data_IF_095394441110
#
_entry.id   IF_095394441110
#
_cell.length_a   1.000
_cell.length_b   1.000
_cell.length_c   1.000
_cell.angle_alpha   90.00
_cell.angle_beta   90.00
_cell.angle_gamma   90.00
#
_symmetry.space_group_name_H-M   'P 1'
#
loop_
_entity.id
_entity.type
_entity.pdbx_description
1 polymer ?
#
# COMPACT_ATOMS: atom_id res chain seq x y z
N UNK A 1 7.74 12.77 20.03
CA UNK A 1 7.35 11.94 20.04
C UNK A 1 6.44 11.06 21.15
N UNK A 2 5.84 10.21 21.17
CA UNK A 2 4.96 9.86 21.76
C UNK A 2 5.44 8.36 22.53
N UNK A 3 5.66 8.23 23.34
CA UNK A 3 5.65 6.67 23.80
C UNK A 3 4.33 6.40 24.59
N UNK A 4 4.17 5.13 23.78
CA UNK A 4 2.89 4.31 24.00
C UNK A 4 3.28 2.80 24.69
N UNK A 5 2.63 2.57 25.24
CA UNK A 5 2.74 0.65 25.74
C UNK A 5 1.82 0.03 25.39
N UNK A 6 2.34 -1.10 24.55
CA UNK A 6 1.33 -2.12 23.80
C UNK A 6 1.90 -3.32 23.97
N UNK A 7 0.62 -4.30 24.20
CA UNK A 7 1.24 -5.67 24.37
C UNK A 7 0.95 -6.60 22.93
N UNK A 8 2.00 -7.49 22.72
CA UNK A 8 2.47 -7.86 21.79
C UNK A 8 2.49 -9.54 22.01
N UNK A 9 2.26 -10.46 21.30
CA UNK A 9 2.47 -11.43 21.49
C UNK A 9 3.60 -11.93 21.63
N UNK A 10 4.42 -12.78 22.32
CA UNK A 10 5.91 -13.36 22.85
C UNK A 10 6.38 -13.60 21.39
N UNK A 11 5.65 -14.47 20.80
CA UNK A 11 6.57 -14.83 18.99
C UNK A 11 6.93 -13.51 18.19
N UNK A 12 5.87 -12.07 18.11
CA UNK A 12 6.13 -11.30 17.40
C UNK A 12 7.03 -11.11 18.08
N UNK A 13 7.32 -10.33 19.43
CA UNK A 13 8.65 -9.93 19.91
C UNK A 13 9.85 -10.62 19.81
N UNK A 14 9.98 -11.85 19.76
CA UNK A 14 10.84 -12.58 19.41
C UNK A 14 11.56 -12.76 18.18
N UNK A 15 10.51 -12.45 17.18
CA UNK A 15 10.59 -12.14 15.49
C UNK A 15 10.83 -10.89 15.71
N UNK A 16 10.82 -9.65 15.91
CA UNK A 16 10.96 -8.07 15.94
C UNK A 16 12.65 -8.07 16.62
N UNK A 17 13.24 -9.20 17.29
CA UNK A 17 14.23 -8.95 18.18
C UNK A 17 15.08 -9.38 17.04
N UNK A 18 14.85 -10.46 16.59
CA UNK A 18 15.73 -11.35 15.73
C UNK A 18 15.99 -10.09 14.24
N UNK A 19 15.32 -9.49 13.69
CA UNK A 19 15.11 -8.55 12.80
C UNK A 19 15.99 -7.80 12.96
N UNK A 20 15.50 -6.67 14.14
CA UNK A 20 16.27 -5.68 14.41
C UNK A 20 17.64 -6.07 14.84
N UNK A 21 18.14 -6.77 15.48
CA UNK A 21 19.48 -6.99 15.39
C UNK A 21 20.34 -7.27 14.17
N UNK A 22 19.57 -8.30 13.20
CA UNK A 22 20.15 -8.37 11.53
C UNK A 22 20.41 -6.55 11.17
N UNK A 23 19.32 -6.24 11.12
CA UNK A 23 19.28 -4.77 10.73
C UNK A 23 20.04 -3.75 11.30
N UNK A 24 20.68 -3.76 12.58
CA UNK A 24 21.47 -3.06 13.77
C UNK A 24 20.27 -1.87 13.80
N UNK A 25 19.14 -1.86 14.36
CA UNK A 25 18.09 -0.94 14.48
C UNK A 25 18.01 -1.31 15.79
N UNK A 26 17.18 -0.69 16.31
CA UNK A 26 15.64 -1.19 17.75
C UNK A 26 14.88 -1.61 17.17
N UNK A 27 14.08 -1.95 18.41
CA UNK A 27 12.65 -2.52 18.10
C UNK A 27 11.80 -1.52 17.82
N UNK A 28 12.14 -0.14 18.51
CA UNK A 28 11.24 0.89 18.11
C UNK A 28 11.20 1.73 16.97
N UNK A 29 12.37 1.93 16.26
CA UNK A 29 12.63 1.97 15.00
C UNK A 29 12.29 0.90 14.16
N UNK A 30 12.20 -0.23 13.98
CA UNK A 30 11.67 -1.47 13.24
C UNK A 30 10.30 -1.13 13.74
N UNK A 31 9.46 -1.35 14.32
CA UNK A 31 7.86 -1.10 14.63
C UNK A 31 7.69 -0.29 14.11
N UNK A 32 8.05 0.95 14.34
CA UNK A 32 7.76 2.62 13.89
C UNK A 32 7.78 2.09 11.81
N UNK A 33 9.12 1.73 11.60
CA UNK A 33 8.82 1.20 10.29
C UNK A 33 7.63 0.53 9.63
N UNK A 34 7.32 -0.42 9.83
CA UNK A 34 6.49 -1.79 9.59
C UNK A 34 5.15 -1.06 10.12
N UNK A 35 4.73 0.01 11.09
CA UNK A 35 3.52 -0.03 11.29
C UNK A 35 3.31 1.63 10.23
N UNK A 36 4.21 2.40 10.07
CA UNK A 36 4.07 3.08 8.96
C UNK A 36 3.73 2.09 7.30
N UNK A 37 4.51 1.43 7.26
CA UNK A 37 4.13 0.85 5.88
C UNK A 37 2.69 0.36 5.72
N UNK A 38 1.99 -0.31 6.58
CA UNK A 38 0.84 -1.05 7.15
C UNK A 38 -0.10 -0.01 6.64
N UNK A 39 0.05 1.00 7.49
CA UNK A 39 -0.95 2.48 7.26
C UNK A 39 -0.89 2.61 5.63
N UNK A 40 0.28 2.81 5.16
CA UNK A 40 0.07 3.44 3.96
C UNK A 40 -0.13 1.96 2.83
N UNK A 41 -0.27 0.75 3.07
CA UNK A 41 -0.58 -0.33 2.33
C UNK A 41 -2.34 -0.33 2.29
N UNK A 42 -2.92 -0.28 3.76
CA UNK A 42 -4.46 0.43 4.42
C UNK A 42 -5.05 1.77 3.29
N UNK A 43 -4.10 2.31 3.45
CA UNK A 43 -4.44 3.53 2.40
C UNK A 43 -4.94 3.57 0.80
N UNK A 44 -3.58 2.63 0.09
CA UNK A 44 -3.16 2.35 -1.20
C UNK A 44 -5.13 1.16 -1.34
N UNK A 45 -4.86 0.37 -0.44
CA UNK A 45 -5.94 -1.12 -0.76
C UNK A 45 -7.11 -0.28 -0.65
N UNK A 46 -7.59 0.88 0.12
CA UNK A 46 -8.85 1.56 0.35
C UNK A 46 -8.93 2.39 -1.15
N UNK A 47 -8.13 2.67 -1.86
CA UNK A 47 -8.18 3.49 -2.98
C UNK A 47 -8.16 2.40 -4.40
N UNK A 48 -7.73 1.19 -4.08
CA UNK A 48 -8.16 0.42 -5.46
C UNK A 48 -9.49 -0.02 -5.22
N UNK A 49 -10.31 -0.38 -3.46
CA UNK A 49 -11.17 -0.72 -3.84
C UNK A 49 -12.60 0.84 -4.28
N UNK A 50 -12.03 1.90 -4.41
CA UNK A 50 -13.09 2.61 -4.59
C UNK A 50 -12.93 3.29 -5.70
N UNK A 51 -11.65 2.58 -6.27
CA UNK A 51 -11.59 2.55 -8.57
C UNK A 51 -12.67 1.42 -8.49
N UNK A 52 -12.19 0.39 -8.12
CA UNK A 52 -13.03 -0.78 -8.37
C UNK A 52 -14.24 -0.52 -8.37
N UNK A 53 -15.37 -0.52 -7.15
CA UNK A 53 -16.43 0.17 -7.03
C UNK A 53 -17.35 1.67 -8.02
N UNK A 54 -16.11 2.34 -8.27
CA UNK A 54 -16.34 3.00 -9.43
C UNK A 54 -16.65 2.48 -10.68
N UNK A 55 -15.80 1.53 -11.48
CA UNK A 55 -16.21 1.07 -12.34
C UNK A 55 -16.84 0.14 -12.39
N UNK A 56 -17.55 -0.52 -11.17
CA UNK A 56 -18.78 -1.29 -11.07
C UNK A 56 -19.94 -0.23 -10.82
N UNK A 57 -19.90 0.30 -10.28
CA UNK A 57 -20.96 1.75 -10.50
C UNK A 57 -21.31 2.32 -11.54
N UNK A 58 -20.23 2.64 -12.42
CA UNK A 58 -20.19 3.53 -13.47
C UNK A 58 -19.35 2.24 -14.52
N UNK A 59 -20.26 1.55 -15.53
CA UNK A 59 -19.39 0.78 -16.29
C UNK A 59 -19.37 1.66 -17.49
N UNK A 60 -17.89 1.02 -18.25
CA UNK A 60 -17.29 1.72 -19.13
C UNK A 60 -19.17 2.12 -20.53
N UNK A 61 -18.95 3.10 -21.01
CA UNK A 61 -19.49 3.08 -22.41
C UNK A 61 -18.43 3.02 -23.23
N UNK A 62 -19.33 2.34 -24.63
CA UNK A 62 -18.48 2.06 -25.19
C UNK A 62 -17.28 3.33 -26.41
N UNK A 63 -18.07 3.93 -26.04
CA UNK A 63 -17.88 5.48 -26.28
C UNK A 63 -16.51 6.04 -26.11
N UNK A 64 -16.63 6.12 -24.47
CA UNK A 64 -15.76 6.64 -23.43
C UNK A 64 -14.01 6.98 -23.42
N UNK A 65 -13.43 5.58 -24.32
CA UNK A 65 -12.14 5.63 -24.72
C UNK A 65 -12.05 6.03 -26.39
N UNK A 66 -13.11 6.02 -26.97
CA UNK A 66 -12.64 6.01 -28.41
C UNK A 66 -12.34 7.35 -28.83
N UNK A 67 -11.94 8.53 -28.41
CA UNK A 67 -11.85 9.77 -28.58
C UNK A 67 -9.92 9.91 -28.63
N UNK A 68 -9.10 8.93 -28.11
CA UNK A 68 -8.28 8.65 -27.90
C UNK A 68 -7.71 7.43 -28.76
N UNK A 69 -8.62 6.66 -29.50
CA UNK A 69 -7.88 5.72 -30.46
C UNK A 69 -7.73 6.14 -32.08
N UNK A 70 -8.40 7.30 -31.97
CA UNK A 70 -8.31 8.19 -33.35
C UNK A 70 -6.67 8.60 -33.24
N UNK A 71 -6.00 9.49 -31.96
CA UNK A 71 -4.84 9.96 -31.81
C UNK A 71 -3.61 9.08 -31.97
N UNK A 72 -3.73 7.83 -31.46
CA UNK A 72 -3.07 6.50 -31.69
C UNK A 72 -2.12 6.36 -32.96
N UNK A 73 -1.83 7.53 -33.51
CA UNK A 73 -0.86 7.58 -34.59
C UNK A 73 1.02 7.09 -34.01
N UNK A 74 1.02 6.25 -33.66
CA UNK A 74 2.36 5.34 -33.12
C UNK A 74 3.13 5.46 -34.82
N UNK A 75 3.78 6.27 -35.22
CA UNK A 75 4.37 6.21 -36.34
C UNK A 75 4.91 5.24 -36.82
N UNK A 76 5.14 4.40 -38.07
CA UNK A 76 5.84 3.19 -38.53
C UNK A 76 7.42 3.30 -38.21
N UNK A 77 8.17 3.06 -37.05
CA UNK A 77 9.40 3.07 -36.90
C UNK A 77 10.02 4.29 -36.90
#
# INVERSE_FOLDING_TARGET
MRTIQMTLDDDLVKAIDNVSKRLHTSRSAFTRKALREALSRYSIEQLEHKHRQGYEQHPISSDEFSVWEAEQAWGDE
#
